data_IF_643798113571
#
_entry.id   IF_643798113571
#
_cell.length_a   1.000
_cell.length_b   1.000
_cell.length_c   1.000
_cell.angle_alpha   90.00
_cell.angle_beta   90.00
_cell.angle_gamma   90.00
#
_symmetry.space_group_name_H-M   'P 1'
#
loop_
_entity.id
_entity.type
_entity.pdbx_description
1 polymer ?
#
# COMPACT_ATOMS: atom_id res chain seq x y z
N UNK A 1 13.38 4.65 13.06
CA UNK A 1 12.49 5.07 12.16
C UNK A 1 12.51 3.84 10.85
N UNK A 2 13.52 3.35 10.47
CA UNK A 2 13.90 2.09 9.96
C UNK A 2 12.42 1.09 9.77
N UNK A 3 12.41 0.88 11.09
CA UNK A 3 10.94 -0.42 11.40
C UNK A 3 9.63 0.35 11.06
N UNK A 4 9.97 1.49 10.93
CA UNK A 4 8.01 2.33 10.46
C UNK A 4 8.04 2.29 8.95
N UNK A 5 9.28 2.60 8.41
CA UNK A 5 9.31 2.54 6.51
C UNK A 5 8.93 1.08 5.96
N UNK A 6 9.81 -0.12 6.94
CA UNK A 6 9.48 -1.40 6.88
C UNK A 6 7.89 -1.79 6.91
N UNK A 7 7.49 -1.19 7.95
CA UNK A 7 5.55 -1.46 8.54
C UNK A 7 4.45 -1.26 7.18
N UNK A 8 5.35 0.20 6.42
CA UNK A 8 4.28 0.87 6.02
C UNK A 8 4.71 0.08 4.34
N UNK A 9 5.38 -0.50 3.79
CA UNK A 9 5.85 -1.25 2.93
C UNK A 9 5.01 -2.25 2.72
N UNK A 10 5.53 -3.31 4.00
CA UNK A 10 4.57 -4.71 3.98
C UNK A 10 2.88 -4.16 3.96
N UNK A 11 2.46 -3.21 4.49
CA UNK A 11 0.95 -2.88 4.83
C UNK A 11 1.15 -2.20 3.09
N UNK A 12 1.63 -1.64 2.30
CA UNK A 12 1.45 -1.53 0.96
C UNK A 12 1.32 -2.70 0.19
N UNK A 13 2.53 -3.72 0.48
CA UNK A 13 1.83 -5.11 -0.26
C UNK A 13 1.12 -5.77 0.02
N UNK A 14 0.36 -5.70 0.96
CA UNK A 14 -1.15 -6.23 1.67
C UNK A 14 -2.14 -6.01 0.75
N UNK A 15 -1.77 -4.16 0.41
CA UNK A 15 -3.13 -3.43 0.08
C UNK A 15 -3.14 -4.44 -1.39
N UNK A 16 -1.83 -3.99 -2.01
CA UNK A 16 -1.70 -4.57 -3.51
C UNK A 16 -2.20 -6.15 -3.51
N UNK A 17 -1.82 -7.08 -2.47
CA UNK A 17 -2.49 -8.54 -2.57
C UNK A 17 -4.09 -8.14 -2.27
N UNK A 18 -4.26 -7.60 -1.56
CA UNK A 18 -6.09 -7.14 -1.60
C UNK A 18 -6.59 -6.75 -2.65
N UNK A 19 -6.15 -5.83 -3.51
CA UNK A 19 -6.62 -5.31 -4.84
C UNK A 19 -6.09 -6.24 -5.97
N UNK A 20 -5.48 -7.19 -6.29
CA UNK A 20 -5.14 -7.93 -6.85
C UNK A 20 -6.34 -9.47 -7.01
N UNK A 21 -6.63 -9.75 -5.33
CA UNK A 21 -7.59 -10.95 -5.12
C UNK A 21 -9.05 -10.22 -5.58
N UNK A 22 -9.21 -8.95 -5.31
CA UNK A 22 -10.27 -8.15 -5.17
C UNK A 22 -11.02 -8.31 -7.08
N UNK A 23 -9.83 -8.01 -7.71
CA UNK A 23 -9.72 -7.85 -9.08
C UNK A 23 -10.23 -9.30 -10.31
N UNK A 24 -9.64 -10.05 -9.56
CA UNK A 24 -10.05 -11.69 -9.39
C UNK A 24 -11.21 -12.32 -9.79
N UNK A 25 -12.01 -11.87 -8.15
CA UNK A 25 -13.44 -11.64 -7.73
C UNK A 25 -14.04 -10.78 -8.16
N UNK A 26 -14.08 -9.45 -9.32
CA UNK A 26 -14.28 -8.80 -10.00
C UNK A 26 -15.18 -7.72 -9.04
N UNK A 27 -14.67 -7.40 -7.87
CA UNK A 27 -15.36 -7.04 -6.90
C UNK A 27 -14.00 -5.20 -7.04
N UNK A 28 -14.45 -5.13 -8.37
CA UNK A 28 -13.71 -3.79 -8.88
C UNK A 28 -13.94 -2.30 -8.55
N UNK A 29 -14.88 -1.85 -7.47
CA UNK A 29 -14.73 -1.07 -6.21
C UNK A 29 -13.53 -1.32 -5.16
N UNK A 30 -13.35 -2.42 -4.35
CA UNK A 30 -12.79 -2.79 -3.63
C UNK A 30 -11.13 -2.78 -4.11
N UNK A 31 -10.97 -3.37 -5.74
CA UNK A 31 -9.94 -3.51 -6.61
C UNK A 31 -8.86 -1.81 -6.36
N UNK A 32 -10.30 -1.13 -6.99
CA UNK A 32 -9.93 0.66 -6.54
C UNK A 32 -9.27 1.17 -5.50
N UNK A 33 -10.33 0.60 -4.58
CA UNK A 33 -9.93 0.92 -3.23
C UNK A 33 -8.47 0.78 -2.55
N UNK A 34 -7.97 -0.55 -3.17
CA UNK A 34 -6.95 -0.62 -2.32
C UNK A 34 -5.39 -0.82 -3.07
N UNK A 35 -6.19 -0.36 -4.63
CA UNK A 35 -4.90 0.11 -5.42
C UNK A 35 -4.60 1.28 -5.02
N UNK A 36 -5.21 2.08 -4.73
CA UNK A 36 -5.03 3.64 -4.06
C UNK A 36 -4.17 3.63 -2.54
N UNK A 37 -4.91 2.51 -1.88
CA UNK A 37 -4.19 2.32 -0.58
C UNK A 37 -2.41 1.99 -0.66
N UNK A 38 -2.77 1.04 -1.67
CA UNK A 38 -1.21 0.37 -1.81
C UNK A 38 0.04 1.34 -2.12
N UNK A 39 -0.68 2.65 -2.93
CA UNK A 39 0.47 3.78 -3.41
C UNK A 39 0.63 4.74 -2.43
N UNK A 40 -0.39 4.83 -1.80
CA UNK A 40 -0.45 5.90 -0.69
C UNK A 40 0.44 5.46 0.48
N UNK A 41 0.02 4.39 1.27
CA UNK A 41 1.63 3.27 1.97
C UNK A 41 2.90 3.83 1.12
N UNK A 42 3.07 3.08 -0.13
CA UNK A 42 4.22 3.15 -0.52
C UNK A 42 4.98 4.49 -0.23
N UNK A 43 4.31 5.35 -0.74
CA UNK A 43 4.55 6.83 -0.92
C UNK A 43 4.88 7.40 0.40
N UNK A 44 4.33 7.05 1.88
CA UNK A 44 4.33 7.24 2.81
C UNK A 44 5.59 6.22 3.44
N UNK A 45 5.91 5.59 2.77
CA UNK A 45 7.18 4.82 3.44
C UNK A 45 8.77 5.57 2.76
N UNK A 46 8.38 6.19 1.22
CA UNK A 46 9.20 6.55 0.76
C UNK A 46 9.85 8.24 1.32
N UNK A 47 8.86 8.52 2.21
CA UNK A 47 8.59 10.18 2.61
C UNK A 47 9.64 9.54 3.53
N UNK A 48 9.05 9.03 4.34
CA UNK A 48 9.46 8.54 5.82
C UNK A 48 11.43 8.36 5.42
N UNK A 49 11.40 7.63 4.41
CA UNK A 49 13.35 7.32 4.19
C UNK A 49 13.82 8.81 4.02
N UNK A 50 12.80 9.29 3.39
CA UNK A 50 14.28 10.77 2.86
C UNK A 50 13.53 11.95 4.10
N UNK A 51 13.52 11.54 5.52
CA UNK A 51 13.07 12.46 6.54
C UNK A 51 11.79 13.63 6.35
N UNK A 52 11.05 13.35 5.57
CA UNK A 52 9.79 14.30 5.03
C UNK A 52 8.44 14.26 5.95
N UNK A 53 8.59 13.12 7.21
CA UNK A 53 7.41 12.97 7.39
C UNK A 53 7.59 12.64 8.92
#
# INVERSE_FOLDING_TARGET
MRKIIIKWLKQAEADLKAAKDSLEDRNYEWNCFHSRQSGEKALKACLYEKGVS
#
